data_IF_401874992834
#
_entry.id   IF_401874992834
#
_cell.length_a   1.000
_cell.length_b   1.000
_cell.length_c   1.000
_cell.angle_alpha   90.00
_cell.angle_beta   90.00
_cell.angle_gamma   90.00
#
_symmetry.space_group_name_H-M   'P 1'
#
loop_
_entity.id
_entity.type
_entity.pdbx_description
1 polymer ?
#
# COMPACT_ATOMS: atom_id res chain seq x y z
N UNK A 1 10.21 -14.04 0.38
CA UNK A 1 10.46 -15.24 1.91
C UNK A 1 10.88 -14.15 2.88
N UNK A 2 11.94 -13.05 2.88
CA UNK A 2 12.71 -12.62 3.68
C UNK A 2 11.50 -11.75 4.94
N UNK A 3 10.50 -11.20 3.82
CA UNK A 3 9.44 -10.16 4.93
C UNK A 3 8.58 -11.58 5.85
N UNK A 4 8.60 -12.54 5.15
CA UNK A 4 7.64 -13.69 6.31
C UNK A 4 8.53 -13.93 7.69
N UNK A 5 10.06 -13.53 7.54
CA UNK A 5 10.98 -14.35 8.66
C UNK A 5 11.45 -13.28 9.12
N UNK A 6 11.26 -12.00 9.06
CA UNK A 6 11.86 -10.43 9.68
C UNK A 6 11.38 -10.40 11.01
N UNK A 7 10.20 -10.57 11.05
CA UNK A 7 9.25 -10.93 12.45
C UNK A 7 9.46 -11.39 13.44
N UNK A 8 10.13 -12.60 13.01
CA UNK A 8 10.84 -13.32 14.46
C UNK A 8 12.38 -12.95 14.90
N UNK A 9 12.54 -11.68 14.37
CA UNK A 9 14.02 -11.33 14.12
C UNK A 9 13.95 -9.81 14.99
N UNK A 10 13.06 -9.46 15.33
CA UNK A 10 12.39 -7.84 15.83
C UNK A 10 12.94 -7.16 14.62
N UNK A 11 13.16 -7.20 13.60
CA UNK A 11 12.90 -6.28 12.22
C UNK A 11 11.76 -5.70 12.24
N UNK A 12 11.27 -4.19 11.78
CA UNK A 12 10.23 -3.90 11.24
C UNK A 12 10.85 -3.53 9.90
N UNK A 13 9.76 -3.32 8.64
CA UNK A 13 9.87 -2.85 7.84
C UNK A 13 8.70 -2.30 7.09
N UNK A 14 9.34 -1.11 6.58
CA UNK A 14 8.07 -0.04 5.98
C UNK A 14 8.48 -0.07 4.45
N UNK A 15 7.34 -0.51 3.53
CA UNK A 15 7.20 -0.44 1.89
C UNK A 15 6.52 0.86 1.56
N UNK A 16 7.29 1.72 1.33
CA UNK A 16 6.33 3.01 0.43
C UNK A 16 6.16 2.58 -1.22
N UNK A 17 4.98 2.90 -1.81
CA UNK A 17 4.63 2.34 -3.31
C UNK A 17 3.73 4.05 -3.53
N UNK A 18 3.97 3.88 -5.06
CA UNK A 18 3.16 4.55 -5.60
C UNK A 18 1.71 4.10 -6.41
N UNK A 19 1.82 3.23 -6.57
CA UNK A 19 0.48 2.02 -6.73
C UNK A 19 0.79 0.69 -6.61
N UNK A 20 -0.31 -0.24 -6.38
CA UNK A 20 -0.08 -1.56 -6.25
C UNK A 20 0.31 -2.44 -7.01
N UNK A 21 -0.49 -2.21 -8.34
CA UNK A 21 0.32 -2.34 -9.79
C UNK A 21 1.94 -2.27 -10.44
N UNK A 22 2.75 -1.28 -9.61
CA UNK A 22 4.17 -1.19 -9.73
C UNK A 22 4.60 -2.45 -8.66
N UNK A 23 3.62 -2.82 -7.29
CA UNK A 23 4.47 -3.81 -6.63
C UNK A 23 4.32 -5.46 -7.30
N UNK A 24 2.61 -5.41 -8.57
CA UNK A 24 2.87 -6.64 -9.07
C UNK A 24 3.56 -6.86 -10.32
N UNK A 25 3.88 -5.37 -10.79
CA UNK A 25 4.86 -5.79 -12.07
C UNK A 25 6.00 -6.28 -12.03
N UNK A 26 6.62 -5.91 -10.53
CA UNK A 26 8.20 -5.89 -10.25
C UNK A 26 7.65 -7.43 -9.23
N UNK A 27 7.39 -8.07 -8.53
CA UNK A 27 7.11 -9.06 -7.45
C UNK A 27 6.01 -10.34 -8.09
N UNK A 28 5.28 -10.08 -9.34
CA UNK A 28 3.97 -10.75 -9.66
C UNK A 28 3.08 -11.60 -8.82
N UNK A 29 3.00 -12.77 -8.38
CA UNK A 29 2.72 -14.03 -7.17
C UNK A 29 3.15 -13.54 -6.08
N UNK A 30 4.13 -13.30 -5.99
CA UNK A 30 4.66 -12.58 -4.88
C UNK A 30 4.27 -11.26 -4.37
N UNK A 31 3.46 -10.41 -5.12
CA UNK A 31 3.13 -9.27 -4.29
C UNK A 31 2.26 -9.03 -3.49
N UNK A 32 1.12 -10.32 -3.24
CA UNK A 32 -0.04 -10.60 -2.78
C UNK A 32 0.84 -11.04 -1.21
N UNK A 33 1.50 -11.88 -1.07
CA UNK A 33 2.77 -12.39 -0.15
C UNK A 33 3.35 -11.20 0.52
N UNK A 34 3.89 -10.06 -0.26
CA UNK A 34 4.57 -8.89 0.64
C UNK A 34 3.30 -8.33 0.70
N UNK A 35 2.35 -7.99 0.57
CA UNK A 35 0.48 -7.11 1.03
C UNK A 35 0.42 -7.68 2.67
N UNK A 36 0.05 -9.24 2.18
CA UNK A 36 -0.17 -9.69 3.36
C UNK A 36 0.47 -9.87 4.61
N UNK A 37 1.55 -9.49 4.46
CA UNK A 37 2.82 -9.85 5.51
C UNK A 37 2.39 -8.70 6.18
N UNK A 38 2.51 -7.42 5.93
CA UNK A 38 1.91 -5.92 6.12
C UNK A 38 1.11 -6.02 7.32
N UNK A 39 1.15 -5.67 8.59
CA UNK A 39 0.10 -5.93 9.69
C UNK A 39 -0.77 -4.36 9.49
N UNK A 40 -0.11 -3.29 8.71
CA UNK A 40 -0.67 -2.13 9.11
C UNK A 40 -0.28 -1.47 7.59
N UNK A 41 -2.05 -0.85 6.78
CA UNK A 41 -1.79 -0.49 5.44
C UNK A 41 -2.17 1.14 5.71
N UNK A 42 -1.23 1.92 5.44
CA UNK A 42 -1.71 3.50 5.49
C UNK A 42 -1.97 3.79 3.66
N UNK A 43 -3.10 4.26 3.56
CA UNK A 43 -3.61 4.73 2.18
C UNK A 43 -3.65 6.52 2.53
N UNK A 44 -2.85 7.48 1.79
CA UNK A 44 -2.54 8.98 1.72
C UNK A 44 -2.85 9.12 0.46
N UNK A 45 -3.89 8.38 -0.33
CA UNK A 45 -4.73 8.76 -1.79
C UNK A 45 -3.85 8.47 -3.01
N UNK A 46 -4.58 8.71 -4.30
CA UNK A 46 -4.21 7.81 -5.61
C UNK A 46 -5.23 7.98 -6.42
N UNK A 47 -5.09 7.93 -7.69
CA UNK A 47 -6.00 7.37 -8.97
C UNK A 47 -5.71 6.34 -9.40
N UNK A 48 -4.99 5.41 -9.30
CA UNK A 48 -5.04 4.05 -10.15
C UNK A 48 -5.94 3.40 -9.65
N UNK A 49 -6.27 2.92 -10.30
CA UNK A 49 -7.49 1.95 -10.48
C UNK A 49 -7.74 0.43 -9.64
N UNK A 50 -6.65 0.09 -9.73
CA UNK A 50 -6.16 -1.46 -8.99
C UNK A 50 -6.31 -0.85 -7.21
N UNK A 51 -5.56 -0.13 -6.98
CA UNK A 51 -5.22 0.37 -5.67
C UNK A 51 -6.59 0.96 -5.31
N UNK A 52 -7.54 1.70 -5.83
CA UNK A 52 -8.69 2.04 -5.33
C UNK A 52 -9.47 0.83 -5.01
N UNK A 53 -9.91 0.25 -6.20
CA UNK A 53 -10.34 -1.36 -6.35
C UNK A 53 -10.25 -2.06 -5.13
N UNK A 54 -8.80 -2.47 -4.64
CA UNK A 54 -8.68 -3.02 -3.62
C UNK A 54 -8.70 -2.56 -1.82
N UNK A 55 -8.64 -1.07 -2.10
CA UNK A 55 -8.78 -0.13 -1.00
C UNK A 55 -10.41 -0.58 -0.49
N UNK A 56 -10.90 -0.40 -1.71
CA UNK A 56 -12.14 -0.15 -1.56
C UNK A 56 -12.93 -2.19 -1.09
N UNK A 57 -12.73 -3.00 -1.84
CA UNK A 57 -12.69 -4.21 -0.87
C UNK A 57 -12.44 -4.49 0.01
N UNK A 58 -10.81 -3.57 0.49
CA UNK A 58 -10.31 -4.10 2.07
C UNK A 58 -11.05 -3.52 3.30
N UNK A 59 -11.99 -2.25 3.02
CA UNK A 59 -12.49 -1.41 3.74
C UNK A 59 -13.93 -2.50 4.10
N UNK A 60 -14.17 -3.51 3.14
CA UNK A 60 -15.26 -4.26 3.10
C UNK A 60 -16.89 -3.22 2.96
N UNK A 61 -18.00 -3.88 3.65
CA UNK A 61 -19.32 -3.84 3.54
C UNK A 61 -20.09 -3.46 4.58
N UNK A 62 -21.19 -2.20 4.76
CA UNK A 62 -21.76 -2.14 5.74
C UNK A 62 -23.16 -2.48 5.35
N UNK A 63 -24.00 -2.77 6.63
CA UNK A 63 -25.26 -3.57 6.02
C UNK A 63 -26.07 -2.07 6.15
N UNK A 64 -26.75 -1.96 5.23
CA UNK A 64 -27.70 -0.53 5.34
C UNK A 64 -29.45 -1.31 5.20
N UNK A 65 -30.37 -0.74 5.88
CA UNK A 65 -31.58 -1.07 5.92
C UNK A 65 -32.49 0.11 4.94
N UNK A 66 -33.25 -0.62 3.87
CA UNK A 66 -33.47 -0.29 2.65
C UNK A 66 -35.13 -0.54 2.82
N UNK A 67 -35.68 0.79 2.56
CA UNK A 67 -37.51 0.88 2.92
C UNK A 67 -37.71 1.26 1.72
N UNK A 68 -38.21 0.01 0.62
CA UNK A 68 -39.02 1.04 -0.54
C UNK A 68 -40.58 0.79 -0.03
N UNK A 69 -41.05 1.74 -0.34
CA UNK A 69 -42.51 1.96 -0.13
C UNK A 69 -43.22 1.91 -1.66
N UNK A 70 -44.38 0.63 -2.15
CA UNK A 70 -44.84 0.67 -3.26
C UNK A 70 -46.27 1.19 -2.86
N UNK A 71 -46.20 2.47 -3.59
CA UNK A 71 -48.07 2.81 -3.77
C UNK A 71 -48.69 2.07 -4.95
N UNK A 72 -49.53 1.22 -5.09
CA UNK A 72 -50.04 0.85 -6.36
C UNK A 72 -51.91 1.87 -6.43
N UNK A 73 -51.55 2.83 -7.43
CA UNK A 73 -52.63 3.48 -7.99
C UNK A 73 -53.80 2.59 -8.20
N UNK A 74 -54.48 1.45 -7.46
CA UNK A 74 -56.14 1.03 -8.08
C UNK A 74 -57.34 1.77 -7.72
N UNK A 75 -58.67 0.98 -7.46
CA UNK A 75 -59.32 1.58 -7.01
C UNK A 75 -59.43 1.29 -5.30
N UNK A 76 -58.34 0.18 -4.79
CA UNK A 76 -58.20 0.45 -3.55
C UNK A 76 -56.92 0.65 -3.27
N UNK A 77 -56.24 1.58 -2.83
CA UNK A 77 -55.16 2.16 -2.46
C UNK A 77 -54.60 0.84 -1.43
N UNK A 78 -53.63 0.45 -1.54
CA UNK A 78 -52.90 -0.33 -0.86
C UNK A 78 -51.01 0.11 -0.78
N UNK A 79 -50.91 0.03 0.19
CA UNK A 79 -49.52 0.67 1.14
C UNK A 79 -49.00 -0.36 1.02
N UNK A 80 -47.68 -1.06 0.48
CA UNK A 80 -46.63 -2.40 0.44
C UNK A 80 -45.74 -1.29 1.10
N UNK A 81 -44.82 -1.88 2.65
CA UNK A 81 -43.92 -1.48 3.11
C UNK A 81 -42.96 -2.96 2.65
N UNK A 82 -41.73 -2.35 2.11
CA UNK A 82 -41.08 -3.73 1.93
C UNK A 82 -39.37 -3.62 2.42
N UNK A 83 -39.31 -3.89 3.97
CA UNK A 83 -38.03 -4.01 4.41
C UNK A 83 -37.12 -4.98 3.79
N UNK A 84 -35.79 -4.40 3.39
CA UNK A 84 -34.74 -5.14 2.97
C UNK A 84 -33.45 -4.66 3.70
N UNK A 85 -32.56 -5.42 4.15
CA UNK A 85 -30.77 -5.43 4.26
C UNK A 85 -30.15 -5.57 3.05
N UNK A 86 -29.18 -4.40 2.87
CA UNK A 86 -28.25 -5.02 1.74
C UNK A 86 -27.05 -4.61 2.19
N UNK A 87 -26.14 -4.65 1.45
CA UNK A 87 -24.72 -4.10 2.01
C UNK A 87 -24.07 -3.34 1.20
N UNK A 88 -23.81 -2.54 1.69
CA UNK A 88 -23.17 -1.45 0.83
C UNK A 88 -22.23 -0.93 0.74
N UNK A 89 -21.12 -0.82 0.17
CA UNK A 89 -19.66 -0.59 0.54
C UNK A 89 -19.33 0.41 1.53
N UNK A 90 -18.44 0.42 2.18
CA UNK A 90 -17.93 1.29 3.42
C UNK A 90 -17.45 2.84 2.64
N UNK A 91 -16.51 2.45 2.16
CA UNK A 91 -16.79 3.99 0.61
C UNK A 91 -16.07 2.87 -0.47
N UNK A 92 -17.15 3.50 -1.46
CA UNK A 92 -16.36 3.19 -3.17
C UNK A 92 -15.53 3.59 -3.87
N UNK A 93 -14.85 2.92 -4.60
CA UNK A 93 -13.72 3.51 -5.83
C UNK A 93 -13.69 4.56 -6.15
N UNK A 94 -14.80 5.44 -6.03
CA UNK A 94 -15.12 6.76 -6.44
C UNK A 94 -15.14 7.93 -5.27
N UNK A 95 -15.83 7.73 -4.32
CA UNK A 95 -15.86 8.20 -3.19
C UNK A 95 -14.22 8.09 -2.62
N UNK A 96 -13.26 6.95 -2.81
CA UNK A 96 -11.91 6.87 -2.46
C UNK A 96 -11.18 7.92 -3.25
N UNK A 97 -11.44 7.72 -4.53
CA UNK A 97 -10.52 8.64 -5.51
C UNK A 97 -10.74 10.13 -5.13
N UNK A 98 -12.01 10.52 -4.51
CA UNK A 98 -12.09 12.08 -4.75
C UNK A 98 -11.63 12.53 -2.93
N UNK A 99 -11.19 11.53 -2.45
CA UNK A 99 -11.02 11.66 -0.80
C UNK A 99 -9.67 13.05 -0.82
N UNK A 100 -10.62 13.67 0.21
CA UNK A 100 -9.40 14.87 0.20
C UNK A 100 -7.80 15.09 0.95
N UNK A 101 -7.06 15.80 -0.71
CA UNK A 101 -5.88 15.46 -0.15
C UNK A 101 -5.09 15.42 1.47
N UNK A 102 -5.64 16.23 2.49
CA UNK A 102 -5.69 16.20 3.50
C UNK A 102 -5.87 15.18 4.78
N UNK A 103 -6.82 14.02 4.20
CA UNK A 103 -7.25 13.01 4.64
C UNK A 103 -6.82 11.24 4.31
N UNK A 104 -6.36 10.70 5.12
CA UNK A 104 -6.06 9.20 5.04
C UNK A 104 -6.66 7.93 5.40
N UNK A 105 -6.46 6.62 4.68
CA UNK A 105 -7.12 5.61 5.21
C UNK A 105 -5.85 4.71 6.56
N UNK A 106 -6.18 4.24 7.23
CA UNK A 106 -5.19 3.77 8.11
C UNK A 106 -6.12 2.23 8.57
N UNK A 107 -5.41 1.55 8.14
CA UNK A 107 -5.75 -0.45 8.31
C UNK A 107 -4.97 -0.93 9.12
N UNK A 108 -5.38 -1.17 10.20
CA UNK A 108 -4.52 -2.21 11.10
C UNK A 108 -4.90 -3.62 11.21
N UNK A 109 -4.24 -4.59 11.21
CA UNK A 109 -4.68 -6.13 11.70
C UNK A 109 -5.74 -5.74 12.83
N UNK A 110 -6.39 -6.71 12.63
CA UNK A 110 -7.86 -6.53 13.63
C UNK A 110 -8.41 -5.75 14.52
N UNK A 111 -8.31 -4.41 14.05
CA UNK A 111 -8.85 -3.25 14.13
C UNK A 111 -9.92 -2.66 12.57
N UNK A 112 -11.38 -1.74 13.58
CA UNK A 112 -11.87 -1.26 12.24
C UNK A 112 -10.93 -0.30 11.51
N UNK A 113 -11.14 0.00 10.05
CA UNK A 113 -9.95 0.97 10.06
C UNK A 113 -10.60 2.66 9.82
N UNK A 114 -9.31 3.27 9.97
CA UNK A 114 -9.89 4.54 10.68
C UNK A 114 -10.15 5.21 9.23
N UNK A 115 -10.75 6.14 8.89
CA UNK A 115 -10.69 7.87 8.44
C UNK A 115 -9.98 8.88 9.13
N UNK A 116 -8.76 9.74 9.05
CA UNK A 116 -7.87 10.38 9.69
C UNK A 116 -7.69 11.28 8.82
N UNK A 117 -7.12 12.51 9.80
CA UNK A 117 -6.36 13.37 9.06
C UNK A 117 -4.76 13.21 8.56
N UNK A 118 -4.09 13.40 7.67
CA UNK A 118 -2.52 13.55 7.44
C UNK A 118 -2.00 14.31 8.74
N UNK A 119 -0.99 13.68 9.49
CA UNK A 119 -0.32 14.71 9.94
C UNK A 119 0.33 15.76 9.16
N UNK A 120 0.15 16.77 9.93
CA UNK A 120 0.73 18.34 9.61
C UNK A 120 1.96 18.39 10.20
N UNK A 121 3.34 18.03 9.18
CA UNK A 121 4.52 17.94 9.16
C UNK A 121 5.01 19.81 9.84
N UNK A 122 4.37 20.52 10.00
CA UNK A 122 4.54 22.05 10.13
C UNK A 122 4.85 22.11 11.88
N UNK A 123 3.93 21.19 12.36
CA UNK A 123 3.58 21.22 13.86
C UNK A 123 4.79 20.36 14.43
N UNK A 124 5.55 19.41 13.72
CA UNK A 124 6.47 18.58 14.19
C UNK A 124 8.05 19.57 14.77
N UNK A 125 8.19 19.37 16.29
CA UNK A 125 9.18 19.67 16.78
C UNK A 125 10.42 20.36 16.05
N UNK A 126 10.69 19.11 15.31
CA UNK A 126 12.19 19.34 14.39
C UNK A 126 11.75 19.92 12.77
N UNK A 127 10.75 20.32 12.50
CA UNK A 127 10.44 21.28 11.13
C UNK A 127 11.17 21.97 10.73
N UNK A 128 11.82 22.45 11.93
CA UNK A 128 12.45 23.76 11.78
C UNK A 128 14.13 23.61 11.15
N UNK A 129 14.37 22.02 10.65
CA UNK A 129 15.69 21.79 10.55
C UNK A 129 15.65 21.07 9.63
N UNK A 130 14.51 21.04 8.66
CA UNK A 130 14.56 20.55 7.21
C UNK A 130 14.65 21.55 6.67
N UNK A 131 14.93 21.10 4.77
CA UNK A 131 14.81 22.18 4.01
C UNK A 131 13.68 22.86 3.65
N UNK A 132 12.76 22.91 4.02
CA UNK A 132 11.37 22.94 3.60
C UNK A 132 11.02 24.42 4.32
N UNK A 133 11.77 24.30 5.69
CA UNK A 133 11.49 25.41 6.20
C UNK A 133 12.48 26.79 6.78
N UNK A 134 14.04 26.39 5.52
CA UNK A 134 15.17 27.61 5.25
C UNK A 134 15.82 26.43 4.44
N UNK A 135 16.43 27.34 3.50
CA UNK A 135 17.09 26.59 2.09
C UNK A 135 18.66 26.69 2.95
N UNK A 136 18.86 27.05 3.98
CA UNK A 136 19.97 27.08 4.93
C UNK A 136 20.37 25.21 5.10
N UNK A 137 19.03 24.92 5.74
CA UNK A 137 18.62 23.26 5.89
C UNK A 137 19.59 22.28 5.22
N UNK A 138 19.23 22.64 3.63
CA UNK A 138 19.75 21.64 2.93
C UNK A 138 20.81 21.25 3.10
N UNK A 139 20.97 19.82 3.36
CA UNK A 139 21.89 18.65 3.43
C UNK A 139 22.68 19.29 1.83
N UNK A 140 23.72 19.52 1.80
CA UNK A 140 25.09 19.32 0.53
C UNK A 140 25.50 18.48 0.91
N UNK A 141 25.40 17.62 -0.23
CA UNK A 141 26.45 16.23 -0.49
C UNK A 141 28.16 16.87 -0.71
N UNK A 142 28.28 17.55 -1.50
CA UNK A 142 29.63 17.97 -1.82
C UNK A 142 30.62 18.96 -0.83
N UNK A 143 29.64 18.81 0.45
CA UNK A 143 30.35 19.73 1.77
C UNK A 143 30.90 18.47 2.41
N UNK A 144 30.15 17.70 2.57
CA UNK A 144 29.86 16.69 3.82
C UNK A 144 31.04 15.52 2.80
N UNK A 145 31.00 14.85 1.62
CA UNK A 145 31.79 13.83 1.55
C UNK A 145 33.21 14.40 1.15
N UNK A 146 33.56 14.08 2.46
CA UNK A 146 35.45 14.07 2.93
C UNK A 146 36.13 13.83 1.33
N UNK A 147 37.02 14.68 0.60
CA UNK A 147 37.56 14.31 -0.19
C UNK A 147 39.00 12.97 -0.64
N UNK A 148 38.58 12.38 0.61
CA UNK A 148 39.03 11.18 0.63
C UNK A 148 38.27 9.98 0.08
N UNK A 149 37.26 9.82 0.37
CA UNK A 149 35.83 8.81 -0.24
C UNK A 149 35.92 9.22 -1.61
N UNK A 150 36.23 10.25 -2.00
CA UNK A 150 36.07 10.44 -3.81
C UNK A 150 36.88 9.82 -4.45
N UNK A 151 36.13 8.79 -5.51
CA UNK A 151 36.67 7.66 -6.40
C UNK A 151 37.95 8.36 -6.82
N UNK A 152 39.02 8.53 -7.14
CA UNK A 152 39.59 8.74 -7.91
C UNK A 152 39.60 8.37 -9.53
N UNK A 153 39.65 9.03 -10.47
CA UNK A 153 39.32 8.68 -11.91
C UNK A 153 39.75 7.81 -12.44
N UNK A 154 40.75 7.11 -11.63
CA UNK A 154 41.38 5.85 -12.11
C UNK A 154 41.70 5.03 -10.93
N UNK A 155 40.43 5.08 -9.97
CA UNK A 155 40.59 3.46 -9.24
C UNK A 155 39.37 2.58 -9.94
N UNK A 156 39.56 1.67 -10.75
CA UNK A 156 39.02 0.57 -10.75
C UNK A 156 37.51 0.35 -9.92
N UNK A 157 36.87 0.90 -10.23
CA UNK A 157 35.25 -0.05 -9.27
C UNK A 157 35.28 -1.40 -10.03
N UNK A 158 35.45 -2.52 -9.11
CA UNK A 158 34.97 -4.12 -9.52
C UNK A 158 33.54 -3.89 -9.66
N UNK A 159 32.92 -3.93 -10.53
CA UNK A 159 31.56 -3.59 -10.08
C UNK A 159 31.02 -5.71 -10.29
N UNK A 160 30.86 -6.09 -8.85
CA UNK A 160 30.59 -7.55 -8.57
C UNK A 160 29.26 -7.60 -9.58
N UNK A 161 28.62 -7.67 -10.79
CA UNK A 161 27.67 -8.58 -11.31
C UNK A 161 27.09 -9.55 -10.27
N UNK A 162 26.35 -9.76 -9.69
CA UNK A 162 25.38 -10.83 -8.83
C UNK A 162 24.80 -11.28 -9.85
N UNK A 163 25.31 -12.52 -10.55
CA UNK A 163 24.54 -12.95 -11.67
C UNK A 163 22.77 -13.71 -10.71
N UNK A 164 22.18 -13.08 -11.09
CA UNK A 164 21.06 -13.78 -10.62
C UNK A 164 20.68 -14.96 -11.17
N UNK A 165 20.67 -15.20 -12.29
CA UNK A 165 20.48 -16.28 -12.80
C UNK A 165 20.67 -17.65 -12.70
N UNK A 166 21.59 -18.17 -11.63
CA UNK A 166 21.83 -19.64 -11.01
C UNK A 166 21.02 -20.37 -10.17
N UNK A 167 19.93 -20.19 -10.04
CA UNK A 167 18.81 -20.92 -9.09
C UNK A 167 17.84 -21.51 -9.50
N UNK A 168 17.93 -21.86 -10.95
CA UNK A 168 16.54 -22.63 -11.57
C UNK A 168 16.85 -24.06 -12.62
N UNK A 169 18.13 -24.53 -12.74
CA UNK A 169 18.18 -26.41 -12.92
C UNK A 169 19.06 -27.36 -12.05
N UNK A 170 18.74 -27.58 -11.38
CA UNK A 170 18.52 -28.77 -10.39
C UNK A 170 17.49 -29.41 -9.80
N UNK A 171 17.04 -29.83 -11.16
CA UNK A 171 15.74 -31.02 -10.51
C UNK A 171 15.33 -31.46 -11.82
N UNK A 172 16.16 -31.84 -12.63
CA UNK A 172 15.42 -33.08 -13.69
C UNK A 172 16.35 -33.78 -14.57
N UNK A 173 17.46 -33.93 -13.15
CA UNK A 173 18.57 -35.25 -13.90
C UNK A 173 18.05 -36.37 -12.68
N UNK A 174 17.30 -36.71 -11.86
CA UNK A 174 17.11 -37.97 -10.90
C UNK A 174 16.00 -39.08 -11.56
N UNK A 175 15.24 -39.01 -12.57
CA UNK A 175 14.47 -40.23 -12.83
C UNK A 175 14.85 -40.79 -13.89
N UNK A 176 16.06 -40.91 -14.52
CA UNK A 176 16.46 -41.68 -15.53
C UNK A 176 17.59 -42.49 -15.50
N UNK A 177 17.89 -43.30 -13.98
CA UNK A 177 18.59 -44.30 -13.93
C UNK A 177 18.08 -45.29 -12.56
N UNK A 178 16.88 -46.35 -12.78
CA UNK A 178 16.34 -46.96 -12.62
C UNK A 178 15.02 -47.45 -13.56
N UNK A 179 14.94 -48.14 -14.58
CA UNK A 179 15.02 -49.31 -15.10
C UNK A 179 15.70 -50.40 -15.89
#
# INVERSE_FOLDING_TARGET
KLIATIRSREISASIILQSQSQLKAMYKDSADTILGNCDTMLFLGGKEKTTLKEMSELLGKETIDLYNTSETRSNQKSFGLNYQKTGKQLMTEDEIAVMDGGKCILQIRGVRPFYSDKYDITKHPNYRLLADYSEKNRFKVEKELDPKYSPKPDDEVEVMEMDLSEDGNEQENNEERNN
#
